data_IF_400627951774
#
_entry.id   IF_400627951774
#
_cell.length_a   1.000
_cell.length_b   1.000
_cell.length_c   1.000
_cell.angle_alpha   90.00
_cell.angle_beta   90.00
_cell.angle_gamma   90.00
#
_symmetry.space_group_name_H-M   'P 1'
#
loop_
_entity.id
_entity.type
_entity.pdbx_description
1 polymer ?
#
# COMPACT_ATOMS: atom_id res chain seq x y z
N UNK A 1 9.17 9.67 -5.79
CA UNK A 1 8.32 8.47 -4.59
C UNK A 1 9.63 7.63 -4.12
N UNK A 2 9.10 7.24 -2.94
CA UNK A 2 9.52 6.71 -2.01
C UNK A 2 8.49 5.82 -0.85
N UNK A 3 9.75 4.86 -0.81
CA UNK A 3 8.84 3.52 -0.01
C UNK A 3 8.55 4.12 1.06
N UNK A 4 8.58 4.92 2.25
CA UNK A 4 8.00 5.66 2.95
C UNK A 4 7.18 5.99 3.00
N UNK A 5 6.62 7.10 1.57
CA UNK A 5 5.63 7.74 1.07
C UNK A 5 4.59 6.92 0.31
N UNK A 6 4.70 5.65 -0.10
CA UNK A 6 4.09 4.86 -0.17
C UNK A 6 3.67 4.22 0.62
N UNK A 7 4.18 3.61 1.38
CA UNK A 7 3.77 2.93 2.84
C UNK A 7 2.66 3.83 3.55
N UNK A 8 2.85 5.43 3.88
CA UNK A 8 2.50 5.83 4.67
C UNK A 8 0.81 6.18 3.58
N UNK A 9 0.87 6.46 2.06
CA UNK A 9 -0.30 6.60 1.43
C UNK A 9 -1.19 5.35 1.65
N UNK A 10 -0.78 4.18 2.07
CA UNK A 10 -1.53 2.84 2.01
C UNK A 10 -2.15 2.94 3.32
N UNK A 11 -1.14 3.17 4.34
CA UNK A 11 -1.81 3.55 5.87
C UNK A 11 -3.00 4.31 6.18
N UNK A 12 -2.85 5.36 5.50
CA UNK A 12 -3.49 6.28 5.88
C UNK A 12 -4.94 5.99 4.74
N UNK A 13 -4.99 5.22 3.85
CA UNK A 13 -6.01 5.21 3.07
C UNK A 13 -7.15 4.13 3.61
N UNK A 14 -6.00 3.16 4.02
CA UNK A 14 -6.53 1.60 4.83
C UNK A 14 -7.21 1.93 6.46
N UNK A 15 -6.69 3.58 6.69
CA UNK A 15 -7.43 3.89 8.06
C UNK A 15 -8.41 4.90 8.16
N UNK A 16 -9.39 5.08 6.79
CA UNK A 16 -9.71 5.94 6.48
C UNK A 16 -10.74 4.96 6.17
N UNK A 17 -10.99 3.93 5.56
CA UNK A 17 -11.79 2.79 5.37
C UNK A 17 -11.96 2.30 6.15
N UNK A 18 -10.98 2.26 7.39
CA UNK A 18 -11.21 1.55 8.66
C UNK A 18 -11.24 0.26 8.44
N UNK A 19 -10.36 -0.72 8.03
CA UNK A 19 -9.90 -1.75 7.35
C UNK A 19 -8.54 -1.73 8.13
N UNK A 20 -8.36 -3.10 9.11
CA UNK A 20 -6.99 -3.75 9.67
C UNK A 20 -5.96 -3.92 8.55
N UNK A 21 -5.01 -4.23 9.13
CA UNK A 21 -3.73 -4.52 8.12
C UNK A 21 -3.95 -6.33 8.08
N UNK A 22 -4.81 -6.56 9.12
CA UNK A 22 -4.85 -8.42 8.99
C UNK A 22 -6.19 -8.43 7.70
N UNK A 23 -7.37 -7.53 7.73
CA UNK A 23 -8.44 -7.50 6.68
C UNK A 23 -7.53 -7.33 5.27
N UNK A 24 -6.86 -5.99 5.03
CA UNK A 24 -6.30 -5.47 3.73
C UNK A 24 -4.72 -6.26 3.28
N UNK A 25 -4.31 -7.27 4.62
CA UNK A 25 -3.62 -8.65 3.78
C UNK A 25 -4.12 -9.75 3.62
N UNK A 26 -5.31 -9.83 3.44
CA UNK A 26 -6.29 -11.09 3.70
C UNK A 26 -6.94 -11.15 1.99
N UNK A 27 -7.37 -9.87 1.92
CA UNK A 27 -8.12 -9.15 0.70
C UNK A 27 -6.66 -9.17 -0.39
N UNK A 28 -5.44 -9.03 0.46
CA UNK A 28 -4.53 -8.42 -1.14
C UNK A 28 -3.67 -9.45 -1.36
N UNK A 29 -3.52 -10.24 -0.57
CA UNK A 29 -3.59 -12.40 -0.51
C UNK A 29 -1.80 -12.41 -0.10
N UNK A 30 -1.65 -11.17 0.77
CA UNK A 30 -0.40 -11.35 1.06
C UNK A 30 0.07 -11.04 2.93
N UNK A 31 1.02 -11.72 3.36
CA UNK A 31 1.19 -12.03 5.04
C UNK A 31 0.49 -10.75 5.59
N UNK A 32 0.30 -10.45 6.85
CA UNK A 32 0.16 -9.16 7.53
C UNK A 32 1.93 -8.70 7.95
N UNK A 33 2.67 -9.40 8.04
CA UNK A 33 4.00 -9.10 8.10
C UNK A 33 4.88 -8.22 6.88
N UNK A 34 4.50 -8.74 5.48
CA UNK A 34 4.43 -7.83 4.25
C UNK A 34 4.11 -6.35 4.63
N UNK A 35 2.75 -6.95 4.99
CA UNK A 35 2.21 -5.75 4.61
C UNK A 35 2.91 -4.57 5.99
N UNK A 36 2.76 -4.95 7.11
CA UNK A 36 3.36 -4.60 7.72
C UNK A 36 5.08 -3.51 7.51
N UNK A 37 5.52 -4.23 7.21
CA UNK A 37 6.77 -3.87 6.47
C UNK A 37 6.71 -2.66 4.81
N UNK A 38 5.57 -3.12 4.09
CA UNK A 38 5.55 -1.87 3.47
C UNK A 38 4.99 -0.87 3.74
N UNK A 39 4.04 -0.85 5.08
CA UNK A 39 3.38 0.51 5.67
C UNK A 39 4.47 1.63 6.31
N UNK A 40 5.07 0.40 7.02
CA UNK A 40 6.64 1.47 7.24
C UNK A 40 7.83 1.89 6.39
N UNK A 41 7.56 1.29 5.25
CA UNK A 41 8.93 1.82 4.13
C UNK A 41 10.09 0.62 4.50
N UNK A 42 9.72 -0.11 5.07
CA UNK A 42 10.77 -0.81 4.98
C UNK A 42 10.54 -2.34 4.19
N UNK A 43 10.19 -2.07 3.44
CA UNK A 43 9.63 -3.32 1.88
C UNK A 43 10.29 -2.43 0.96
N UNK A 44 10.44 -3.34 -0.20
CA UNK A 44 10.74 -3.08 -1.48
C UNK A 44 9.94 -3.81 -2.47
N UNK A 45 8.05 -3.07 -2.08
CA UNK A 45 6.93 -3.99 -3.01
C UNK A 45 7.22 -4.36 -4.36
N UNK A 46 6.93 -5.68 -5.09
CA UNK A 46 6.98 -5.04 -6.69
C UNK A 46 5.46 -4.58 -6.96
N UNK A 47 5.43 -4.36 -8.43
CA UNK A 47 4.53 -3.47 -8.66
C UNK A 47 3.09 -4.17 -8.21
N UNK A 48 2.99 -5.15 -9.03
CA UNK A 48 2.00 -6.64 -8.92
C UNK A 48 1.62 -6.75 -7.53
N UNK A 49 2.23 -6.67 -6.33
CA UNK A 49 1.79 -6.72 -4.97
C UNK A 49 1.29 -5.05 -4.71
N UNK A 50 2.00 -3.96 -4.59
CA UNK A 50 1.41 -2.54 -5.19
C UNK A 50 0.00 -2.27 -5.36
N UNK A 51 -0.36 -3.07 -6.63
CA UNK A 51 -1.63 -2.78 -7.62
C UNK A 51 -2.67 -3.93 -7.05
N UNK A 52 -2.37 -5.18 -6.72
CA UNK A 52 -2.98 -5.64 -5.67
C UNK A 52 -4.03 -5.01 -3.94
N UNK A 53 -2.73 -4.11 -3.57
CA UNK A 53 -3.41 -3.54 -1.82
C UNK A 53 -3.84 -2.38 -2.37
N UNK A 54 -3.46 -1.62 -3.96
CA UNK A 54 -4.32 -0.30 -4.37
C UNK A 54 -5.99 -0.82 -4.70
N UNK A 55 -6.01 -1.52 -5.51
CA UNK A 55 -7.09 -2.61 -5.79
C UNK A 55 -8.18 -2.37 -4.91
N UNK A 56 -7.69 -3.45 -3.67
CA UNK A 56 -8.75 -3.12 -2.88
C UNK A 56 -8.81 -2.27 -2.11
N UNK A 57 -7.99 -1.00 -1.84
CA UNK A 57 -8.54 0.10 -1.55
C UNK A 57 -8.95 1.22 -2.47
N UNK A 58 -9.51 1.02 -3.34
CA UNK A 58 -9.91 1.96 -4.11
C UNK A 58 -9.01 2.50 -4.94
N UNK A 59 -7.73 2.72 -5.15
CA UNK A 59 -6.72 3.22 -5.49
C UNK A 59 -5.92 2.78 -6.75
N UNK A 60 -5.02 3.09 -7.18
CA UNK A 60 -4.52 2.75 -8.64
C UNK A 60 -2.97 3.28 -8.50
N UNK A 61 -1.86 2.45 -8.73
CA UNK A 61 -0.78 3.09 -8.86
C UNK A 61 0.00 3.61 -10.59
N UNK A 62 0.43 4.65 -10.41
CA UNK A 62 0.11 5.37 -11.46
C UNK A 62 1.54 6.16 -11.31
N UNK A 63 2.41 6.77 -12.30
CA UNK A 63 3.20 8.00 -12.58
C UNK A 63 2.72 9.12 -13.03
N UNK A 64 2.89 9.69 -12.72
CA UNK A 64 2.71 11.50 -12.92
C UNK A 64 3.59 12.23 -13.01
N UNK A 65 3.81 13.45 -14.17
CA UNK A 65 4.68 14.24 -14.76
C UNK A 65 4.98 15.17 -12.97
N UNK A 66 5.98 15.35 -12.93
CA UNK A 66 6.50 16.14 -11.61
C UNK A 66 6.68 17.50 -12.10
N UNK A 67 5.65 18.65 -11.39
CA UNK A 67 5.65 19.98 -11.04
C UNK A 67 7.01 20.49 -10.85
N UNK A 68 7.72 21.53 -11.81
CA UNK A 68 9.11 21.79 -11.32
C UNK A 68 8.25 23.23 -10.35
#
# INVERSE_FOLDING_TARGET
>A
MSKKRIGNSIKARRKALRVTQIQLAKLADISVNTLYKIERGQANPTLETLDGIAEVLGMEVCLDVRKL
#
